data_IF_157718253895
#
_entry.id   IF_157718253895
#
_cell.length_a   1.000
_cell.length_b   1.000
_cell.length_c   1.000
_cell.angle_alpha   90.00
_cell.angle_beta   90.00
_cell.angle_gamma   90.00
#
_symmetry.space_group_name_H-M   'P 1'
#
loop_
_entity.id
_entity.type
_entity.pdbx_description
1 polymer ?
#
# COMPACT_ATOMS: atom_id res chain seq x y z
N UNK A 1 -8.37 -8.31 -5.00
CA UNK A 1 -7.43 -7.49 -4.99
C UNK A 1 -6.18 -8.15 -5.46
N UNK A 2 -5.14 -6.90 -6.29
CA UNK A 2 -3.88 -7.44 -6.42
C UNK A 2 -3.27 -6.93 -5.96
N UNK A 3 -1.98 -7.48 -5.18
CA UNK A 3 -0.99 -6.91 -3.87
C UNK A 3 0.33 -6.56 -4.91
N UNK A 4 0.75 -5.45 -4.90
CA UNK A 4 2.32 -5.22 -5.27
C UNK A 4 3.06 -4.52 -4.02
N UNK A 5 4.77 -5.30 -4.18
CA UNK A 5 5.62 -4.46 -3.79
C UNK A 5 5.82 -3.15 -4.51
N UNK A 6 6.19 -2.11 -4.39
CA UNK A 6 5.97 -1.00 -5.13
C UNK A 6 7.63 -0.49 -4.86
N UNK A 7 8.50 -0.27 -5.84
CA UNK A 7 9.88 0.61 -5.79
C UNK A 7 10.13 1.67 -6.40
N UNK A 8 10.29 2.90 -6.27
CA UNK A 8 10.52 3.89 -6.74
C UNK A 8 11.06 4.01 -8.48
N UNK A 9 12.42 3.02 -7.96
CA UNK A 9 13.41 2.43 -9.26
C UNK A 9 13.90 0.93 -8.94
N UNK A 10 14.75 0.79 -9.41
CA UNK A 10 14.94 -0.54 -9.33
C UNK A 10 16.60 -0.20 -7.86
N UNK A 11 16.85 0.50 -8.66
CA UNK A 11 18.14 0.86 -7.73
C UNK A 11 17.42 1.30 -6.12
N UNK A 12 16.71 1.87 -6.24
CA UNK A 12 15.85 2.37 -4.74
C UNK A 12 15.85 1.18 -3.14
N UNK A 13 16.20 1.89 -2.20
CA UNK A 13 16.31 0.54 -1.10
C UNK A 13 15.37 0.33 -0.54
N UNK A 14 14.50 2.13 -0.85
CA UNK A 14 13.09 1.82 0.09
C UNK A 14 11.69 0.95 -0.87
N UNK A 15 10.86 0.93 -0.10
CA UNK A 15 9.94 -0.04 -1.26
C UNK A 15 8.24 1.03 -0.11
N UNK A 16 7.31 0.54 -0.84
CA UNK A 16 5.53 1.27 -0.65
C UNK A 16 5.29 -0.36 -0.54
N UNK A 17 3.77 -0.34 -0.28
CA UNK A 17 3.02 -1.63 -0.58
C UNK A 17 1.76 -1.19 -1.08
N UNK A 18 1.10 -1.39 -2.78
CA UNK A 18 -0.42 -1.49 -3.33
C UNK A 18 -1.02 -2.48 -3.54
N UNK A 19 -2.48 -2.12 -3.33
CA UNK A 19 -3.21 -2.96 -3.91
C UNK A 19 -3.91 -2.46 -4.91
N UNK A 20 -4.18 -2.79 -6.01
CA UNK A 20 -5.32 -3.07 -6.60
C UNK A 20 -6.76 -4.00 -6.92
N UNK A 21 -7.60 -3.19 -7.03
CA UNK A 21 -8.93 -3.96 -6.87
C UNK A 21 -9.20 -3.59 -8.66
N UNK A 22 -10.71 -4.73 -9.03
CA UNK A 22 -10.60 -5.04 -10.13
C UNK A 22 -11.37 -3.83 -10.65
N UNK A 23 -11.87 -2.75 -10.42
CA UNK A 23 -11.96 -1.31 -10.65
C UNK A 23 -10.88 -0.39 -11.28
N UNK A 24 -9.84 -1.09 -10.80
CA UNK A 24 -8.33 -0.20 -11.47
C UNK A 24 -7.93 0.89 -10.10
N UNK A 25 -8.59 0.99 -9.20
CA UNK A 25 -8.33 1.59 -8.27
C UNK A 25 -7.50 1.37 -7.32
N UNK A 26 -5.71 1.80 -6.96
CA UNK A 26 -5.01 1.72 -6.64
C UNK A 26 -5.12 2.37 -5.02
N UNK A 27 -4.54 1.45 -3.95
CA UNK A 27 -4.28 1.69 -2.59
C UNK A 27 -3.34 1.53 -2.26
N UNK A 28 -2.87 2.40 -1.35
CA UNK A 28 -0.96 2.93 -1.02
C UNK A 28 -1.23 2.43 0.57
N UNK A 29 -0.76 1.24 0.99
CA UNK A 29 -0.37 1.42 2.55
C UNK A 29 0.68 2.49 3.29
N UNK A 30 0.10 3.14 4.08
CA UNK A 30 0.91 4.06 4.70
C UNK A 30 1.26 3.58 6.50
N UNK A 31 2.30 3.70 6.85
CA UNK A 31 2.74 3.50 8.07
C UNK A 31 2.42 4.36 9.13
N UNK A 32 2.16 5.58 8.28
CA UNK A 32 1.38 6.44 9.43
C UNK A 32 -0.10 6.83 10.14
N UNK A 33 -0.21 5.69 9.27
CA UNK A 33 -2.09 5.42 9.68
C UNK A 33 -2.48 3.74 10.27
N UNK A 34 -1.77 3.46 9.48
CA UNK A 34 -2.21 1.87 9.76
C UNK A 34 -3.21 1.14 8.41
N UNK A 35 -3.31 2.14 7.51
CA UNK A 35 -4.16 1.92 6.32
C UNK A 35 -3.95 1.72 5.15
N UNK A 36 -4.51 1.71 4.04
CA UNK A 36 -4.33 1.66 2.78
C UNK A 36 -5.13 3.02 2.67
N UNK A 37 -4.96 3.70 1.87
CA UNK A 37 -5.77 4.58 0.94
C UNK A 37 -5.43 5.03 -0.27
N UNK A 38 -6.57 5.19 -0.82
CA UNK A 38 -6.76 5.35 -2.53
C UNK A 38 -5.68 6.37 -2.99
N UNK A 39 -4.89 6.11 -3.88
CA UNK A 39 -3.96 6.81 -4.44
C UNK A 39 -4.25 7.28 -5.91
N UNK A 40 -4.83 8.17 -6.94
CA UNK A 40 -5.14 8.51 -7.85
C UNK A 40 -3.94 8.61 -8.85
N UNK A 41 -2.96 9.11 -8.33
CA UNK A 41 -1.20 9.10 -9.06
C UNK A 41 -0.95 7.87 -9.25
N UNK A 42 -1.29 6.93 -8.75
CA UNK A 42 -0.85 5.49 -8.80
C UNK A 42 -1.52 4.24 -9.35
N UNK A 43 -2.85 5.25 -9.65
CA UNK A 43 -3.81 4.74 -10.91
C UNK A 43 -3.12 5.05 -12.40
N UNK A 44 -2.28 6.21 -12.63
CA UNK A 44 -1.98 6.96 -13.96
C UNK A 44 -0.43 6.53 -13.94
N UNK A 45 0.22 6.04 -12.76
CA UNK A 45 1.37 5.70 -13.05
C UNK A 45 1.56 4.20 -13.22
N UNK A 46 0.73 3.72 -12.86
CA UNK A 46 0.81 1.91 -13.06
C UNK A 46 0.45 1.82 -14.35
N UNK A 47 -1.24 2.62 -14.86
CA UNK A 47 -1.40 1.78 -16.15
C UNK A 47 -0.60 2.73 -17.29
N UNK A 48 0.58 3.51 -17.25
CA UNK A 48 1.12 3.71 -18.27
C UNK A 48 2.82 3.92 -17.89
N UNK A 49 3.44 2.05 -17.22
CA UNK A 49 4.78 2.00 -16.58
C UNK A 49 5.16 3.22 -16.67
N UNK A 50 4.88 4.49 -15.60
CA UNK A 50 6.35 5.12 -15.07
C UNK A 50 7.35 4.89 -14.00
N UNK A 51 8.05 5.32 -13.85
CA UNK A 51 9.51 4.68 -13.57
C UNK A 51 9.30 4.01 -11.90
N UNK A 52 8.13 3.45 -11.46
CA UNK A 52 7.95 3.01 -10.23
C UNK A 52 7.94 1.32 -10.94
N UNK A 53 8.40 0.36 -10.29
CA UNK A 53 8.43 -1.06 -10.53
C UNK A 53 7.25 -1.82 -9.59
N UNK A 54 7.09 -2.48 -10.16
CA UNK A 54 5.43 -2.84 -9.26
C UNK A 54 5.95 -4.80 -9.26
N UNK A 55 6.14 -4.99 -8.08
CA UNK A 55 6.60 -6.35 -7.73
C UNK A 55 5.44 -7.10 -7.40
N UNK A 56 4.10 -8.17 -8.30
CA UNK A 56 3.23 -8.61 -7.54
C UNK A 56 4.01 -9.92 -6.32
N UNK A 57 3.09 -9.61 -5.43
CA UNK A 57 3.30 -9.95 -3.93
C UNK A 57 1.49 -10.87 -3.55
N UNK A 58 1.62 -12.12 -2.80
CA UNK A 58 0.33 -12.32 -2.12
C UNK A 58 0.08 -11.90 -0.33
N UNK A 59 -0.49 -11.95 -0.40
CA UNK A 59 -1.45 -11.57 0.98
C UNK A 59 -0.25 -11.79 2.16
N UNK A 60 0.31 -12.93 2.59
CA UNK A 60 1.02 -13.49 3.28
C UNK A 60 2.41 -12.87 3.14
N UNK A 61 3.29 -12.55 1.88
CA UNK A 61 4.55 -11.62 1.84
C UNK A 61 3.82 -10.59 2.20
N UNK A 62 2.92 -9.78 1.69
CA UNK A 62 2.55 -8.31 1.92
C UNK A 62 2.35 -8.08 3.64
N UNK A 63 1.79 -8.93 4.26
CA UNK A 63 1.55 -9.48 5.74
C UNK A 63 3.21 -8.95 6.40
N UNK A 64 4.37 -9.51 6.37
CA UNK A 64 5.92 -9.76 6.58
C UNK A 64 6.16 -8.71 5.81
N UNK A 65 5.95 -7.84 4.74
CA UNK A 65 6.78 -6.73 4.43
C UNK A 65 6.07 -5.16 5.02
N UNK A 66 4.93 -5.09 5.76
CA UNK A 66 4.06 -4.08 6.40
C UNK A 66 5.16 -3.62 7.39
N UNK A 67 5.85 -4.23 7.87
CA UNK A 67 6.56 -3.72 9.10
C UNK A 67 8.35 -2.69 8.50
N UNK A 68 8.57 -3.04 6.93
CA UNK A 68 9.28 -2.57 6.25
C UNK A 68 8.98 -1.36 5.63
N UNK A 69 7.74 -0.99 5.53
CA UNK A 69 7.00 0.35 5.12
C UNK A 69 7.76 1.46 6.22
N UNK A 70 8.06 2.06 5.80
CA UNK A 70 8.46 3.74 6.44
C UNK A 70 7.53 4.60 6.33
N UNK A 71 7.30 5.47 7.40
CA UNK A 71 6.24 6.26 7.87
C UNK A 71 6.79 7.75 6.45
N UNK A 72 5.75 8.28 5.77
CA UNK A 72 6.53 9.67 5.78
C UNK A 72 6.66 10.72 7.14
N UNK A 73 7.74 11.33 7.15
CA UNK A 73 8.23 11.90 7.76
C UNK A 73 7.07 13.41 7.86
N UNK A 74 6.58 13.50 9.09
CA UNK A 74 5.44 14.71 9.47
C UNK A 74 6.23 16.06 9.24
N UNK A 75 7.58 16.12 9.36
CA UNK A 75 7.91 17.42 9.44
C UNK A 75 8.39 18.11 8.09
N UNK A 76 8.77 17.24 7.44
CA UNK A 76 9.04 17.47 5.90
C UNK A 76 7.62 17.24 4.90
N UNK A 77 7.15 16.34 5.03
CA UNK A 77 5.25 15.95 4.43
C UNK A 77 4.16 16.12 5.47
N UNK A 78 4.01 16.91 6.39
CA UNK A 78 2.82 17.11 7.46
C UNK A 78 1.90 17.31 6.82
N UNK A 79 1.70 18.02 5.23
CA UNK A 79 0.45 18.20 4.71
C UNK A 79 -0.14 16.44 4.22
N UNK A 80 0.72 15.81 3.47
CA UNK A 80 0.58 14.59 3.05
C UNK A 80 -0.12 13.49 4.15
N UNK A 81 0.42 13.48 5.36
CA UNK A 81 0.19 12.86 6.86
C UNK A 81 -1.33 13.55 6.87
N UNK A 82 -1.44 14.60 6.95
CA UNK A 82 -3.15 15.50 7.23
C UNK A 82 -4.05 15.16 5.76
N UNK A 83 -3.41 14.59 4.39
CA UNK A 83 -4.42 14.38 3.69
C UNK A 83 -4.73 12.87 4.15
N UNK A 84 -3.67 12.14 4.39
CA UNK A 84 -4.53 10.48 5.10
C UNK A 84 -5.46 10.52 5.93
N UNK A 85 -4.71 11.42 7.05
CA UNK A 85 -5.89 11.15 8.09
C UNK A 85 -7.02 11.56 7.77
N UNK A 86 -7.36 13.02 7.09
CA UNK A 86 -8.65 13.81 6.03
C UNK A 86 -9.39 12.73 5.47
N UNK A 87 -8.78 11.85 4.76
CA UNK A 87 -9.46 11.10 3.32
C UNK A 87 -10.55 10.62 3.75
N UNK A 88 -11.17 10.21 3.23
CA UNK A 88 -13.23 9.80 3.44
C UNK A 88 -12.74 8.05 3.49
N UNK A 89 -13.80 8.05 4.43
CA UNK A 89 -13.75 6.25 4.81
C UNK A 89 -13.86 5.06 3.88
N UNK A 90 -14.90 5.90 2.65
CA UNK A 90 -14.90 5.22 2.09
C UNK A 90 -13.84 4.68 0.72
N UNK A 91 -12.50 5.88 0.83
CA UNK A 91 -11.45 5.36 -0.09
C UNK A 91 -10.23 4.95 0.92
N UNK A 92 -10.42 4.39 2.32
CA UNK A 92 -9.50 3.75 3.24
C UNK A 92 -9.70 2.34 3.10
N UNK A 93 -9.20 1.24 3.26
CA UNK A 93 -9.23 -0.19 4.04
C UNK A 93 -8.03 -0.64 4.83
N UNK A 94 -8.54 -1.57 5.40
CA UNK A 94 -7.97 -2.25 6.25
C UNK A 94 -6.87 -3.20 5.31
N UNK A 95 -6.23 -3.51 6.32
CA UNK A 95 -5.05 -4.67 5.44
C UNK A 95 -5.86 -6.46 5.45
N UNK A 96 -6.80 -6.50 6.05
CA UNK A 96 -7.95 -7.48 5.75
C UNK A 96 -8.71 -7.45 4.77
N UNK A 97 -9.07 -6.32 4.13
CA UNK A 97 -9.49 -5.96 3.25
C UNK A 97 -8.98 -5.86 1.94
N UNK A 98 -8.03 -5.52 1.57
CA UNK A 98 -6.92 -5.66 0.29
C UNK A 98 -6.44 -7.00 0.40
N UNK A 99 -6.83 -7.92 1.56
CA UNK A 99 -6.25 -9.16 1.27
C UNK A 99 -5.18 -9.55 1.77
N UNK A 100 -4.21 -9.04 2.88
CA UNK A 100 -2.93 -8.88 3.44
C UNK A 100 -3.80 -9.79 4.67
N UNK A 101 -2.92 -11.24 4.82
CA UNK A 101 -3.70 -11.99 5.79
C UNK A 101 -2.34 -12.54 6.34
N UNK A 102 -2.65 -12.42 7.73
CA UNK A 102 -1.26 -12.88 8.56
C UNK A 102 -1.08 -14.49 8.53
N UNK A 103 0.14 -15.27 8.29
CA UNK A 103 -0.13 -16.78 7.93
C UNK A 103 -0.35 -17.65 8.97
N UNK A 104 -0.92 -16.83 10.26
CA UNK A 104 -2.09 -17.62 10.79
C UNK A 104 -3.53 -17.80 10.40
N UNK A 105 -3.55 -18.86 9.65
CA UNK A 105 -5.02 -19.89 9.39
C UNK A 105 -5.32 -20.13 10.55
N UNK A 106 -6.59 -20.69 10.76
CA UNK A 106 -6.94 -20.89 11.46
C UNK A 106 -6.93 -21.79 12.02
N UNK A 107 -6.06 -22.08 13.37
CA UNK A 107 -5.45 -23.08 14.67
C UNK A 107 -6.72 -24.18 14.59
N UNK A 108 -6.81 -24.88 13.70
CA UNK A 108 -7.86 -25.95 14.01
C UNK A 108 -7.60 -26.59 15.64
N UNK A 109 -8.63 -26.31 16.40
CA UNK A 109 -8.59 -27.41 17.61
C UNK A 109 -9.93 -27.64 17.64
#
# INVERSE_FOLDING_TARGET
MQLYKIKASPESTGYGLMARDAEGYCYVYSANTGLWHRNGGREIDFDFDHEAVYQPVTGTEAAELLSGVRPADPQSMGWYVTELEEQAAQWKKTSAEVGVTDGSGPSAA
#
